data_IF_933160020537
#
_entry.id   IF_933160020537
#
_cell.length_a   1.000
_cell.length_b   1.000
_cell.length_c   1.000
_cell.angle_alpha   90.00
_cell.angle_beta   90.00
_cell.angle_gamma   90.00
#
_symmetry.space_group_name_H-M   'P 1'
#
loop_
_entity.id
_entity.type
_entity.pdbx_description
1 polymer ?
#
# COMPACT_ATOMS: atom_id res chain seq x y z
N UNK A 1 21.32 17.01 -1.72
CA UNK A 1 19.88 17.00 -0.99
C UNK A 1 18.76 16.50 -1.81
N UNK A 2 18.57 16.51 -2.90
CA UNK A 2 16.91 16.37 -3.73
C UNK A 2 16.45 14.78 -3.86
N UNK A 3 17.64 13.71 -3.90
CA UNK A 3 17.43 12.67 -4.13
C UNK A 3 16.53 12.17 -2.57
N UNK A 4 16.99 12.14 -1.40
CA UNK A 4 16.25 12.02 -0.25
C UNK A 4 14.57 12.13 -0.23
N UNK A 5 14.07 13.06 -0.73
CA UNK A 5 13.14 13.70 -0.81
C UNK A 5 12.38 13.20 -1.54
N UNK A 6 12.90 13.05 -2.92
CA UNK A 6 12.27 11.80 -4.03
C UNK A 6 11.93 10.51 -3.48
N UNK A 7 13.26 10.01 -2.57
CA UNK A 7 12.68 8.89 -1.92
C UNK A 7 11.79 8.70 -1.38
N UNK A 8 11.58 9.36 -0.25
CA UNK A 8 10.27 9.62 0.66
C UNK A 8 8.89 10.17 0.09
N UNK A 9 9.16 10.47 -0.97
CA UNK A 9 7.58 10.88 -2.06
C UNK A 9 7.47 9.49 -2.37
N UNK A 10 8.35 8.90 -2.86
CA UNK A 10 8.28 7.36 -3.62
C UNK A 10 7.42 6.58 -2.62
N UNK A 11 8.26 6.16 -1.25
CA UNK A 11 7.41 5.69 -0.22
C UNK A 11 6.19 5.87 0.02
N UNK A 12 5.85 7.16 0.22
CA UNK A 12 4.84 7.77 1.16
C UNK A 12 3.49 6.84 -0.40
N UNK A 13 4.00 7.13 -1.57
CA UNK A 13 2.95 6.41 -2.97
C UNK A 13 2.84 4.97 -2.45
N UNK A 14 3.90 4.13 -2.60
CA UNK A 14 3.82 2.81 -2.29
C UNK A 14 2.71 2.65 -1.36
N UNK A 15 3.35 3.18 0.09
CA UNK A 15 2.42 2.85 1.31
C UNK A 15 1.00 3.40 1.00
N UNK A 16 0.64 3.92 0.39
CA UNK A 16 -1.03 4.17 -0.08
C UNK A 16 -1.36 3.18 -0.97
N UNK A 17 -0.43 2.90 -1.94
CA UNK A 17 -1.09 1.90 -2.89
C UNK A 17 -1.34 0.79 -2.41
N UNK A 18 -0.50 0.42 -1.36
CA UNK A 18 -0.24 -1.04 -0.55
C UNK A 18 -1.22 -1.04 0.38
N UNK A 19 -1.84 0.42 1.63
CA UNK A 19 -2.63 0.43 2.21
C UNK A 19 -3.96 0.54 1.34
N UNK A 20 -4.27 0.96 0.48
CA UNK A 20 -5.65 0.88 -0.59
C UNK A 20 -6.06 -0.67 -0.33
N UNK A 21 -5.16 -1.43 -1.09
CA UNK A 21 -4.93 -3.10 -1.36
C UNK A 21 -5.90 -3.72 -0.26
N UNK A 22 -5.08 -3.18 1.41
CA UNK A 22 -5.16 -3.75 2.70
C UNK A 22 -6.08 -3.71 2.77
N UNK A 23 -7.14 -2.61 2.93
CA UNK A 23 -7.74 -1.71 3.15
C UNK A 23 -9.04 -2.60 2.74
N UNK A 24 -9.04 -2.95 1.06
CA UNK A 24 -10.18 -3.99 0.27
C UNK A 24 -10.10 -5.24 0.95
N UNK A 25 -9.68 -5.68 1.19
CA UNK A 25 -8.77 -7.33 1.95
C UNK A 25 -9.84 -7.03 3.16
N UNK A 26 -9.19 -5.85 3.92
CA UNK A 26 -9.90 -5.63 5.21
C UNK A 26 -11.30 -5.47 5.18
N UNK A 27 -12.39 -5.22 4.11
CA UNK A 27 -13.66 -4.89 3.57
C UNK A 27 -13.90 -3.46 4.06
N UNK A 28 -12.90 -2.96 4.26
CA UNK A 28 -13.42 -1.47 4.97
C UNK A 28 -13.88 -1.00 3.91
N UNK A 29 -14.97 0.17 4.43
CA UNK A 29 -16.03 1.12 3.42
C UNK A 29 -15.08 2.19 2.49
N UNK A 30 -15.08 2.57 1.75
CA UNK A 30 -14.82 3.64 0.78
C UNK A 30 -13.63 5.20 1.88
N UNK A 31 -14.33 5.50 2.67
CA UNK A 31 -13.87 6.61 3.74
C UNK A 31 -12.52 5.92 4.63
N UNK A 32 -13.28 4.75 5.45
CA UNK A 32 -12.23 4.20 6.29
C UNK A 32 -11.16 3.65 5.81
N UNK A 33 -11.05 3.21 4.24
CA UNK A 33 -10.17 2.21 3.23
C UNK A 33 -9.23 3.64 2.56
N UNK A 34 -9.28 4.98 2.48
CA UNK A 34 -8.87 6.14 2.60
C UNK A 34 -8.03 6.50 3.77
N UNK A 35 -8.48 6.48 4.97
CA UNK A 35 -8.14 7.10 6.26
C UNK A 35 -6.95 5.83 6.83
N UNK A 36 -6.73 4.72 6.31
CA UNK A 36 -6.45 3.86 6.66
C UNK A 36 -5.27 3.71 5.68
N UNK A 37 -5.29 3.66 4.08
CA UNK A 37 -4.19 3.62 3.39
C UNK A 37 -3.56 5.21 3.71
N UNK A 38 -3.93 6.45 4.22
CA UNK A 38 -3.33 7.90 4.28
C UNK A 38 -2.65 7.71 6.07
N UNK A 39 -3.08 6.96 6.96
CA UNK A 39 -2.16 6.53 7.67
C UNK A 39 -0.61 5.60 7.40
N UNK A 40 -0.71 4.71 6.48
CA UNK A 40 0.17 4.12 6.29
C UNK A 40 1.28 4.87 5.30
N UNK A 41 0.82 5.50 4.59
CA UNK A 41 1.43 6.98 3.60
C UNK A 41 2.17 7.55 4.69
N UNK A 42 1.19 8.30 6.20
CA UNK A 42 2.06 8.97 7.13
C UNK A 42 3.54 8.55 7.70
N UNK A 43 2.98 7.09 8.08
CA UNK A 43 4.47 5.96 8.30
C UNK A 43 5.67 6.34 7.76
N UNK A 44 5.44 6.61 6.54
CA UNK A 44 6.66 6.23 5.19
C UNK A 44 7.46 7.80 5.62
N UNK A 45 7.30 8.81 6.47
CA UNK A 45 8.23 9.50 6.82
C UNK A 45 8.67 9.26 8.05
N UNK A 46 8.54 8.56 9.01
CA UNK A 46 9.28 7.66 10.00
C UNK A 46 9.56 6.55 10.09
N UNK A 47 10.98 6.37 9.22
CA UNK A 47 11.32 4.95 8.95
C UNK A 47 11.21 4.03 10.67
N UNK A 48 11.14 4.20 11.96
CA UNK A 48 10.84 3.46 12.77
C UNK A 48 9.53 2.85 12.66
N UNK A 49 8.62 3.77 12.10
CA UNK A 49 7.34 3.00 11.56
C UNK A 49 6.91 2.88 10.50
N UNK A 50 7.76 2.59 9.47
CA UNK A 50 7.56 2.05 8.32
C UNK A 50 7.62 0.29 8.28
N UNK A 51 7.12 -0.65 9.04
CA UNK A 51 6.91 -2.10 8.72
C UNK A 51 5.79 -2.18 8.73
N UNK A 52 5.70 -2.10 7.58
CA UNK A 52 4.36 -1.82 6.73
C UNK A 52 3.64 -3.46 6.69
N UNK A 53 4.48 -3.87 6.33
CA UNK A 53 3.96 -5.83 6.03
C UNK A 53 3.57 -6.52 7.82
N UNK A 54 4.36 -5.59 8.98
CA UNK A 54 4.24 -6.04 10.50
C UNK A 54 2.54 -5.66 10.70
N UNK A 55 2.36 -4.53 9.97
CA UNK A 55 1.02 -3.55 10.70
C UNK A 55 -0.05 -4.12 9.55
N UNK A 56 0.13 -4.58 8.33
CA UNK A 56 -0.79 -5.57 7.46
C UNK A 56 -1.23 -6.70 8.12
N UNK A 57 -0.11 -7.35 8.43
CA UNK A 57 -0.03 -8.67 9.03
C UNK A 57 -1.09 -8.70 9.96
N UNK A 58 -0.69 -7.87 11.18
CA UNK A 58 -1.32 -8.26 12.44
C UNK A 58 -2.89 -7.27 11.94
N UNK A 59 -3.12 -6.94 10.99
CA UNK A 59 -4.69 -6.40 11.25
C UNK A 59 -5.39 -7.21 10.17
N UNK A 60 -4.74 -8.25 9.31
CA UNK A 60 -5.32 -9.05 8.70
C UNK A 60 -5.79 -10.43 9.27
N UNK A 61 -4.42 -10.64 10.57
CA UNK A 61 -5.19 -11.47 11.93
C UNK A 61 -6.18 -11.29 12.27
N UNK A 62 -5.99 -9.94 12.83
CA UNK A 62 -7.35 -9.69 13.50
C UNK A 62 -8.45 -9.72 13.23
N UNK A 63 -8.66 -9.18 11.22
CA UNK A 63 -9.79 -9.51 10.82
C UNK A 63 -10.31 -10.81 10.14
N UNK A 64 -9.49 -11.77 10.58
CA UNK A 64 -9.17 -13.26 9.99
C UNK A 64 -8.97 -13.05 8.50
N UNK A 65 -8.28 -12.33 7.66
CA UNK A 65 -7.74 -12.39 6.24
C UNK A 65 -6.77 -13.17 5.97
N UNK A 66 -6.80 -14.54 5.96
CA UNK A 66 -5.73 -14.74 5.39
C UNK A 66 -5.43 -14.54 4.00
N UNK A 67 -3.91 -14.19 4.23
CA UNK A 67 -2.70 -13.81 3.02
C UNK A 67 -1.68 -13.97 3.76
N UNK A 68 -0.87 -14.75 2.98
CA UNK A 68 0.79 -14.96 3.15
C UNK A 68 1.35 -13.66 3.43
N UNK A 69 2.47 -14.25 4.07
CA UNK A 69 3.68 -12.77 4.25
C UNK A 69 4.52 -12.60 2.95
N UNK A 70 4.14 -13.62 2.09
CA UNK A 70 4.97 -13.40 0.57
C UNK A 70 4.10 -12.69 0.05
N UNK A 71 2.61 -13.06 0.01
CA UNK A 71 1.70 -12.23 -0.88
C UNK A 71 2.15 -10.73 -0.94
N UNK A 72 1.98 -10.13 0.72
CA UNK A 72 1.96 -9.33 1.03
C UNK A 72 3.18 -8.52 0.44
N UNK A 73 4.49 -9.14 0.35
CA UNK A 73 5.41 -8.74 -0.01
C UNK A 73 5.79 -8.37 -1.40
N UNK A 74 4.68 -9.38 -2.35
CA UNK A 74 4.87 -9.10 -3.33
C UNK A 74 3.74 -8.11 -4.33
N UNK A 75 2.75 -7.87 -3.13
CA UNK A 75 2.35 -6.63 -3.56
C UNK A 75 2.93 -5.43 -3.47
N UNK A 76 3.93 -5.37 -2.03
CA UNK A 76 4.43 -4.25 -1.95
C UNK A 76 5.82 -3.95 -3.07
N UNK A 77 6.34 -4.83 -3.62
CA UNK A 77 6.98 -5.07 -4.62
C UNK A 77 6.41 -4.46 -5.95
N UNK A 78 5.19 -4.68 -6.29
CA UNK A 78 4.01 -4.21 -6.92
C UNK A 78 3.67 -2.80 -7.08
N UNK A 79 3.58 -2.20 -6.04
CA UNK A 79 3.39 -0.92 -5.32
C UNK A 79 4.38 -0.02 -5.97
N UNK A 80 5.42 -0.84 -5.72
CA UNK A 80 7.27 0.20 -5.59
C UNK A 80 7.75 0.11 -7.09
N UNK A 81 7.26 -0.94 -7.91
CA UNK A 81 7.28 -0.22 -9.19
C UNK A 81 6.49 0.43 -10.12
N UNK A 82 5.36 0.58 -9.50
CA UNK A 82 4.40 1.41 -9.95
C UNK A 82 4.27 3.20 -9.81
N UNK A 83 4.65 2.81 -8.33
CA UNK A 83 5.46 3.94 -7.78
C UNK A 83 6.50 5.12 -8.57
N UNK A 84 7.60 4.33 -8.71
CA UNK A 84 8.55 4.10 -9.84
C UNK A 84 8.10 4.72 -11.18
N UNK A 85 6.97 4.34 -11.77
CA UNK A 85 7.04 4.51 -13.18
C UNK A 85 6.00 5.72 -13.48
N UNK A 86 5.12 6.24 -12.44
CA UNK A 86 4.32 7.51 -11.91
C UNK A 86 5.22 8.53 -12.03
N UNK A 87 5.92 8.76 -13.19
CA UNK A 87 6.06 10.58 -13.48
C UNK A 87 5.26 12.18 -13.73
N UNK A 88 4.09 11.14 -14.33
CA UNK A 88 3.21 12.23 -14.72
C UNK A 88 1.86 11.99 -15.34
N UNK A 89 1.14 11.41 -14.05
CA UNK A 89 -0.56 11.04 -14.72
C UNK A 89 -1.04 11.08 -13.36
N UNK A 90 -2.90 12.03 -13.50
CA UNK A 90 -3.61 12.30 -12.33
C UNK A 90 -4.80 11.20 -12.49
N UNK A 91 -5.29 10.75 -11.15
CA UNK A 91 -6.82 10.20 -11.02
C UNK A 91 -7.46 9.29 -11.86
N UNK A 92 -6.65 8.13 -12.51
CA UNK A 92 -7.27 7.15 -13.53
C UNK A 92 -6.88 5.27 -12.74
N UNK A 93 -5.36 5.58 -12.09
CA UNK A 93 -4.50 4.48 -12.10
C UNK A 93 -5.16 3.72 -10.56
N UNK A 94 -5.69 4.76 -9.26
CA UNK A 94 -6.06 3.51 -8.93
C UNK A 94 -6.86 2.10 -8.81
N UNK A 95 -7.93 2.78 -9.15
CA UNK A 95 -8.74 1.03 -9.35
C UNK A 95 -8.13 -0.20 -10.39
N UNK A 96 -7.23 -0.10 -11.06
CA UNK A 96 -7.05 -0.82 -11.87
C UNK A 96 -6.10 -1.69 -11.15
N UNK A 97 -4.89 -1.14 -10.43
CA UNK A 97 -3.79 -1.73 -9.27
C UNK A 97 -4.52 -2.73 -8.41
N UNK A 98 -6.05 -2.12 -7.92
CA UNK A 98 -7.04 -2.42 -6.64
C UNK A 98 -7.16 -4.32 -7.86
N UNK A 99 -7.40 -4.14 -8.83
CA UNK A 99 -8.26 -5.21 -9.62
C UNK A 99 -7.09 -6.27 -10.23
N UNK A 100 -5.55 -5.91 -10.32
CA UNK A 100 -4.62 -6.65 -10.62
C UNK A 100 -4.31 -7.68 -9.48
N UNK A 101 -3.89 -6.45 -8.41
CA UNK A 101 -3.57 -7.43 -7.29
C UNK A 101 -4.95 -8.52 -6.58
N UNK A 102 -5.78 -7.95 -6.70
CA UNK A 102 -7.06 -9.11 -6.70
C UNK A 102 -7.22 -10.55 -7.62
N UNK A 103 -6.46 -10.07 -8.62
CA UNK A 103 -6.53 -10.97 -9.23
C UNK A 103 -5.29 -12.06 -9.45
N UNK A 104 -3.99 -11.86 -9.17
CA UNK A 104 -2.47 -12.62 -8.88
C UNK A 104 -3.05 -12.96 -7.78
N UNK A 105 -3.39 -12.29 -6.16
CA UNK A 105 -3.84 -13.29 -5.30
C UNK A 105 -5.08 -13.59 -4.63
N UNK A 106 -5.57 -14.84 -5.38
CA UNK A 106 -6.85 -15.56 -5.17
C UNK A 106 -6.93 -16.95 -4.46
#
# INVERSE_FOLDING_TARGET
>A
MASLRIDVMRMVRRNKLVGMWAAEKLALADENAKAYSDELARGAVDVKRNDILAIIRRDFDAAGVTQSNEDILAVMNLCWLEAGNQTETSDASDGALVQIARNLVK
#
